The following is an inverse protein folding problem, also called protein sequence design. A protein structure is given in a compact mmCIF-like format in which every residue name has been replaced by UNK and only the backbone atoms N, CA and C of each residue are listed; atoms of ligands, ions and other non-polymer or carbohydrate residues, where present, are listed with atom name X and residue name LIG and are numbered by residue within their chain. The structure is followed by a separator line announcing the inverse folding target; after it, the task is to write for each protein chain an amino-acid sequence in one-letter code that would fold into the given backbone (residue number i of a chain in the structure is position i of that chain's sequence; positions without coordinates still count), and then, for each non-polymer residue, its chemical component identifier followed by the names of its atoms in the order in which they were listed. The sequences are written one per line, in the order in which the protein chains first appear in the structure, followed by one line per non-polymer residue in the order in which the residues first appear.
data_IF_220661168855
#
_entry.id   IF_220661168855
#
_cell.length_a   1.000
_cell.length_b   1.000
_cell.length_c   1.000
_cell.angle_alpha   90.00
_cell.angle_beta   90.00
_cell.angle_gamma   90.00
#
_symmetry.space_group_name_H-M   'P 1'
#
loop_
_entity.id
_entity.type
_entity.pdbx_description
1 polymer ?
#
# COMPACT_ATOMS: atom_id res chain seq x y z
N UNK A 1 21.99 0.00 -20.10
CA UNK A 1 20.88 1.18 -19.53
C UNK A 1 19.91 0.54 -19.58
N UNK A 2 19.04 1.15 -18.38
CA UNK A 2 17.74 1.31 -17.71
C UNK A 2 16.75 1.73 -19.13
N UNK A 3 15.83 0.57 -19.21
CA UNK A 3 14.59 1.32 -19.99
C UNK A 3 13.83 2.06 -19.41
N UNK A 4 13.63 3.09 -20.45
CA UNK A 4 12.60 4.55 -19.65
C UNK A 4 11.30 4.80 -20.21
N UNK A 5 10.02 4.29 -19.56
CA UNK A 5 8.66 4.38 -19.97
C UNK A 5 7.96 5.96 -19.83
N UNK A 6 8.42 6.54 -20.51
CA UNK A 6 7.38 7.98 -20.73
C UNK A 6 5.78 8.08 -20.25
N UNK A 7 5.33 8.12 -19.24
CA UNK A 7 3.87 8.19 -19.16
C UNK A 7 3.52 10.01 -19.04
N UNK A 8 2.48 10.21 -19.97
CA UNK A 8 1.55 11.80 -19.94
C UNK A 8 0.55 11.77 -19.53
N UNK A 9 -0.14 10.15 -19.22
CA UNK A 9 -1.55 10.62 -18.07
C UNK A 9 -1.29 10.40 -16.44
N UNK A 10 -2.25 11.21 -15.83
CA UNK A 10 -1.80 11.29 -14.33
C UNK A 10 -1.87 12.32 -14.27
N UNK A 11 -1.92 12.65 -12.78
CA UNK A 11 -2.05 13.89 -11.92
C UNK A 11 -1.58 14.16 -10.73
N UNK A 12 -0.61 14.76 -10.13
CA UNK A 12 0.06 15.57 -9.23
C UNK A 12 -0.66 16.01 -8.24
N UNK A 13 -0.90 15.76 -7.26
CA UNK A 13 -1.72 16.48 -6.41
C UNK A 13 -1.02 16.98 -5.06
N UNK A 14 -0.03 18.15 -5.74
CA UNK A 14 0.76 18.75 -4.20
C UNK A 14 0.08 18.67 -2.92
N UNK A 15 0.00 18.40 -1.93
CA UNK A 15 -0.20 18.89 -0.82
C UNK A 15 0.60 19.03 0.28
N UNK A 16 0.42 20.44 1.25
CA UNK A 16 1.21 20.83 1.95
C UNK A 16 1.56 19.66 3.18
N UNK A 17 2.46 19.35 3.51
CA UNK A 17 2.89 19.19 4.97
C UNK A 17 3.69 17.82 4.54
N UNK A 18 4.41 17.60 3.61
CA UNK A 18 5.24 16.69 3.37
C UNK A 18 6.62 16.14 3.97
N UNK A 19 6.69 14.92 4.64
CA UNK A 19 7.37 14.87 5.32
C UNK A 19 8.98 15.24 5.16
N UNK A 20 9.62 15.87 5.92
CA UNK A 20 10.89 15.91 5.95
C UNK A 20 12.01 15.04 6.34
N UNK A 21 13.27 15.05 5.67
CA UNK A 21 14.33 13.62 5.99
C UNK A 21 15.03 13.43 7.28
N UNK A 22 14.30 13.72 8.32
CA UNK A 22 14.00 13.80 9.38
C UNK A 22 14.00 12.59 9.71
N UNK A 23 14.48 11.42 10.58
CA UNK A 23 13.44 10.25 11.21
C UNK A 23 14.38 10.57 12.79
N UNK A 24 13.35 10.18 13.04
CA UNK A 24 12.79 10.13 14.54
C UNK A 24 12.36 8.52 15.14
N UNK A 25 13.30 7.98 16.33
CA UNK A 25 12.79 6.69 16.58
C UNK A 25 11.95 7.02 17.59
N UNK A 26 10.86 6.19 17.33
CA UNK A 26 9.57 6.08 18.47
C UNK A 26 10.54 4.76 19.92
N UNK A 27 9.37 5.57 20.77
CA UNK A 27 10.22 4.53 22.72
C UNK A 27 9.42 3.07 21.74
N UNK A 28 9.93 1.83 22.16
CA UNK A 28 8.99 1.02 22.27
C UNK A 28 7.13 0.83 22.76
N UNK A 29 6.43 0.60 21.53
CA UNK A 29 5.28 0.60 22.42
C UNK A 29 4.59 -0.91 23.10
N UNK A 30 4.62 -0.51 24.11
CA UNK A 30 4.01 -1.56 25.28
C UNK A 30 2.67 -2.69 24.71
N UNK A 31 2.05 -2.47 23.85
CA UNK A 31 1.68 -3.56 22.59
C UNK A 31 1.33 -3.25 21.28
N UNK A 32 1.07 -4.22 20.85
CA UNK A 32 1.97 -4.16 19.12
C UNK A 32 0.17 -5.21 18.97
N UNK A 33 -0.48 -4.60 17.66
CA UNK A 33 -1.78 -5.40 17.04
C UNK A 33 -1.56 -5.75 15.31
N UNK A 34 -1.53 -6.84 15.36
CA UNK A 34 -1.59 -7.29 13.66
C UNK A 34 -3.29 -7.17 13.30
N UNK A 35 -3.70 -6.52 12.37
CA UNK A 35 -4.60 -6.65 11.50
C UNK A 35 -4.74 -7.52 10.64
N UNK A 36 -5.93 -8.47 10.55
CA UNK A 36 -6.21 -9.34 9.28
C UNK A 36 -6.40 -8.56 7.84
N UNK A 37 -7.05 -7.78 8.08
CA UNK A 37 -8.05 -6.44 7.00
C UNK A 37 -6.70 -6.50 6.34
N UNK A 38 -5.82 -6.04 6.38
CA UNK A 38 -4.21 -5.65 5.77
C UNK A 38 -3.62 -6.69 4.94
N UNK A 39 -4.61 -7.92 4.88
CA UNK A 39 -4.09 -8.74 3.92
C UNK A 39 -5.56 -9.44 2.65
N UNK A 40 -5.70 -8.38 1.97
CA UNK A 40 -6.95 -8.74 1.53
C UNK A 40 -7.20 -9.80 0.52
N UNK A 41 -7.97 -10.68 0.54
CA UNK A 41 -8.40 -11.67 0.34
C UNK A 41 -8.30 -12.95 1.39
N UNK A 42 -7.61 -12.86 2.50
CA UNK A 42 -7.23 -14.02 3.84
C UNK A 42 -8.29 -13.85 4.61
N UNK A 43 -8.77 -15.34 4.48
CA UNK A 43 -9.81 -15.45 5.91
C UNK A 43 -9.15 -15.99 7.17
N UNK A 44 -8.98 -15.06 8.15
CA UNK A 44 -8.00 -15.21 9.36
C UNK A 44 -8.66 -16.78 10.13
N UNK A 45 -7.88 -17.77 10.56
CA UNK A 45 -7.85 -18.37 11.51
C UNK A 45 -7.15 -17.79 12.53
N UNK A 46 -7.06 -17.56 13.48
CA UNK A 46 -6.49 -17.28 14.74
C UNK A 46 -5.80 -18.46 15.29
N UNK A 47 -4.25 -18.04 15.47
CA UNK A 47 -3.49 -19.50 15.38
C UNK A 47 -2.63 -19.66 17.29
N UNK A 48 -3.50 -18.51 18.29
CA UNK A 48 -3.02 -18.13 19.49
C UNK A 48 -4.50 -17.93 20.07
N UNK A 49 -3.88 -17.97 21.62
CA UNK A 49 -4.82 -17.66 22.60
C UNK A 49 -4.53 -16.45 23.28
N UNK A 50 -5.62 -16.18 24.22
CA UNK A 50 -5.43 -15.27 24.92
C UNK A 50 -4.67 -15.33 26.08
N UNK A 51 -3.79 -14.98 26.84
CA UNK A 51 -2.70 -15.01 27.74
C UNK A 51 -1.32 -16.45 26.93
N UNK A 52 -1.59 -17.00 25.75
CA UNK A 52 -0.61 -17.45 25.24
C UNK A 52 0.84 -16.38 24.95
N UNK A 53 2.35 -16.65 25.11
CA UNK A 53 2.99 -16.15 25.06
C UNK A 53 3.81 -16.51 23.32
N UNK A 54 3.79 -15.52 22.45
CA UNK A 54 4.95 -15.98 21.84
C UNK A 54 6.31 -15.22 21.80
N UNK A 55 6.84 -15.15 20.18
CA UNK A 55 8.29 -15.03 20.12
C UNK A 55 8.00 -14.15 18.81
N UNK A 56 9.23 -12.67 18.23
CA UNK A 56 8.50 -12.40 17.22
C UNK A 56 9.05 -13.18 16.23
N UNK A 57 8.08 -13.50 14.79
CA UNK A 57 8.28 -14.50 14.02
C UNK A 57 6.86 -15.54 13.68
N UNK A 58 6.76 -16.06 15.25
CA UNK A 58 5.07 -16.63 15.62
C UNK A 58 4.10 -16.06 15.02
N UNK A 59 3.52 -17.33 14.45
CA UNK A 59 2.08 -17.03 13.90
C UNK A 59 0.81 -16.49 14.47
N UNK A 60 0.53 -15.61 14.60
CA UNK A 60 -0.93 -14.91 15.35
C UNK A 60 -1.74 -15.33 14.88
N UNK A 61 -2.11 -15.51 13.65
CA UNK A 61 -3.35 -15.97 12.85
C UNK A 61 -2.54 -16.55 11.19
N UNK A 62 -3.45 -17.85 10.63
CA UNK A 62 -3.04 -18.82 9.15
C UNK A 62 -3.94 -17.81 8.41
N UNK A 63 -4.21 -18.15 7.32
CA UNK A 63 -5.05 -18.43 6.19
C UNK A 63 -6.00 -19.88 6.37
N UNK A 64 -7.39 -19.45 6.62
CA UNK A 64 -8.32 -20.46 6.99
C UNK A 64 -8.00 -21.90 5.58
N UNK A 65 -7.73 -20.37 4.41
CA UNK A 65 -7.80 -21.52 2.98
C UNK A 65 -6.41 -22.74 3.05
N UNK A 66 -5.43 -22.04 3.45
CA UNK A 66 -4.11 -21.86 3.38
C UNK A 66 -3.37 -22.26 4.87
N UNK A 67 -3.25 -23.35 5.54
CA UNK A 67 -2.93 -23.15 7.08
C UNK A 67 -1.36 -22.84 6.98
N UNK A 68 -0.74 -23.09 5.90
CA UNK A 68 1.04 -23.16 5.94
C UNK A 68 0.86 -21.29 5.83
N UNK A 69 0.10 -20.45 5.31
CA UNK A 69 0.65 -18.83 5.17
C UNK A 69 -0.04 -18.17 6.61
N UNK A 70 0.94 -18.34 6.95
CA UNK A 70 0.82 -17.62 8.72
C UNK A 70 1.31 -15.89 8.34
N UNK A 71 1.07 -15.21 9.46
CA UNK A 71 1.08 -13.72 9.77
C UNK A 71 1.75 -13.66 11.18
N UNK A 72 2.90 -13.32 10.89
CA UNK A 72 4.05 -13.36 11.67
C UNK A 72 3.83 -12.36 13.38
N UNK A 73 3.93 -12.10 14.01
CA UNK A 73 3.57 -10.90 15.23
C UNK A 73 5.41 -10.39 15.03
N UNK A 74 5.31 -9.63 14.89
CA UNK A 74 6.33 -8.04 14.95
C UNK A 74 6.91 -8.46 16.43
N UNK A 75 6.33 -8.84 17.83
CA UNK A 75 7.20 -8.60 18.79
C UNK A 75 7.05 -10.35 19.75
N UNK A 76 7.89 -10.39 20.50
CA UNK A 76 7.63 -11.15 21.55
C UNK A 76 6.91 -10.54 22.61
N UNK A 77 6.11 -11.76 23.04
CA UNK A 77 5.52 -11.44 24.55
C UNK A 77 4.03 -11.95 24.76
N UNK A 78 2.78 -11.24 25.41
CA UNK A 78 2.12 -12.26 25.96
C UNK A 78 0.60 -11.50 25.20
N UNK A 79 0.00 -12.77 24.83
CA UNK A 79 -1.43 -12.34 23.71
C UNK A 79 -2.54 -11.55 24.58
N UNK A 80 -2.71 -10.43 24.95
CA UNK A 80 -3.76 -9.58 25.37
C UNK A 80 -5.32 -9.94 25.14
N UNK A 81 -5.59 -9.79 23.60
CA UNK A 81 -6.67 -9.67 22.94
C UNK A 81 -6.85 -10.11 21.76
N UNK A 82 -7.73 -11.08 21.58
CA UNK A 82 -8.10 -11.90 20.25
C UNK A 82 -9.48 -10.90 19.90
N UNK A 83 -9.48 -9.60 19.31
CA UNK A 83 -10.71 -8.39 19.25
C UNK A 83 -11.32 -9.54 18.00
N UNK A 84 -12.63 -9.08 18.38
CA UNK A 84 -13.64 -9.74 17.25
C UNK A 84 -14.51 -8.38 17.14
N UNK A 85 -15.13 -8.39 15.78
CA UNK A 85 -16.11 -7.46 15.40
C UNK A 85 -17.49 -9.03 15.17
N UNK A 86 -18.14 -8.12 14.54
CA UNK A 86 -19.64 -8.90 13.71
C UNK A 86 -19.52 -10.06 12.98
N UNK A 87 -20.14 -11.31 13.36
CA UNK A 87 -20.10 -12.33 12.97
C UNK A 87 -18.90 -13.10 13.21
N UNK A 88 -18.18 -13.09 14.11
CA UNK A 88 -17.06 -13.11 14.56
C UNK A 88 -15.66 -13.23 13.94
N UNK A 89 -16.01 -11.88 13.22
CA UNK A 89 -14.90 -11.42 12.28
C UNK A 89 -14.27 -11.06 13.30
N UNK A 90 -12.79 -11.69 12.96
CA UNK A 90 -11.29 -11.21 13.79
C UNK A 90 -11.00 -10.06 13.44
N UNK A 91 -10.84 -8.98 14.29
CA UNK A 91 -10.88 -7.33 13.66
C UNK A 91 -8.94 -7.20 14.03
N UNK A 92 -8.66 -7.59 14.76
CA UNK A 92 -7.02 -7.75 15.28
C UNK A 92 -6.83 -8.68 16.62
N UNK A 93 -5.14 -9.10 16.54
CA UNK A 93 -4.78 -9.87 17.35
C UNK A 93 -3.58 -9.06 17.92
N UNK A 94 -3.76 -8.34 19.72
CA UNK A 94 -2.57 -7.86 20.15
C UNK A 94 -1.31 -8.63 20.80
N UNK A 95 -0.37 -8.46 21.21
CA UNK A 95 0.63 -9.18 21.78
C UNK A 95 1.30 -7.65 23.14
N UNK A 96 1.12 -7.89 24.07
CA UNK A 96 1.71 -7.26 24.99
C UNK A 96 3.31 -7.15 25.27
N UNK A 97 4.04 -6.40 24.41
CA UNK A 97 5.64 -6.42 24.26
C UNK A 97 6.22 -6.61 25.78
N UNK A 98 7.11 -7.61 25.54
CA UNK A 98 8.24 -8.26 26.37
C UNK A 98 9.32 -7.14 26.33
N UNK A 99 9.68 -6.85 27.59
CA UNK A 99 10.85 -5.64 27.89
C UNK A 99 12.10 -6.33 27.29
N UNK A 100 12.45 -7.53 27.03
CA UNK A 100 13.42 -8.24 25.99
C UNK A 100 12.83 -8.91 25.25
N UNK A 101 13.18 -8.65 23.60
CA UNK A 101 12.62 -9.53 22.99
C UNK A 101 13.30 -10.67 22.69
N UNK A 102 12.54 -11.55 22.25
CA UNK A 102 12.90 -13.42 21.85
C UNK A 102 12.04 -13.28 20.28
N UNK A 103 13.03 -13.63 19.53
CA UNK A 103 12.69 -14.14 18.04
C UNK A 103 12.47 -15.64 18.14
N UNK A 104 11.40 -15.55 17.00
CA UNK A 104 11.49 -17.53 15.96
C UNK A 104 13.03 -17.39 15.23
N UNK A 105 14.01 -18.62 15.46
CA UNK A 105 14.92 -18.74 14.71
C UNK A 105 14.46 -19.42 13.70
N UNK A 106 14.83 -18.68 12.20
CA UNK A 106 14.89 -19.44 10.52
C UNK A 106 15.74 -19.73 10.14
N UNK A 107 16.74 -19.93 11.10
CA UNK A 107 18.72 -19.70 10.66
C UNK A 107 18.71 -18.82 9.27
N UNK A 108 20.20 -18.17 9.09
CA UNK A 108 20.58 -16.92 7.99
C UNK A 108 20.62 -18.12 6.97
N UNK A 109 19.88 -17.78 5.25
CA UNK A 109 20.28 -18.80 4.36
C UNK A 109 20.94 -17.37 2.93
N UNK A 110 21.40 -18.44 2.64
CA UNK A 110 22.07 -16.95 1.28
C UNK A 110 21.03 -17.56 0.37
N UNK A 111 20.38 -16.49 0.10
CA UNK A 111 19.26 -16.91 -1.10
C UNK A 111 20.03 -16.99 -2.64
N UNK A 112 20.96 -16.67 -2.62
CA UNK A 112 20.98 -16.88 -4.20
C UNK A 112 21.70 -18.49 -4.24
N UNK A 113 21.67 -19.53 -3.22
CA UNK A 113 21.69 -21.08 -3.40
C UNK A 113 20.99 -21.99 -2.99
N UNK A 114 19.64 -20.87 -3.02
CA UNK A 114 18.01 -21.89 -2.36
C UNK A 114 17.60 -21.78 -4.33
N UNK A 115 16.82 -22.83 -4.50
CA UNK A 115 15.74 -22.98 -5.52
C UNK A 115 14.62 -21.67 -5.17
N UNK A 116 13.52 -21.75 -5.71
CA UNK A 116 12.24 -20.84 -5.71
C UNK A 116 11.31 -21.73 -4.66
N UNK A 117 11.41 -22.74 -5.10
CA UNK A 117 10.37 -23.58 -3.76
C UNK A 117 10.91 -23.62 -2.29
N UNK A 118 12.37 -23.80 -2.33
CA UNK A 118 12.77 -23.13 -0.96
C UNK A 118 12.58 -22.00 -0.20
N UNK A 119 12.81 -20.97 -1.41
CA UNK A 119 12.38 -19.37 -0.99
C UNK A 119 11.41 -19.27 -0.53
N UNK A 120 10.19 -20.14 -1.35
CA UNK A 120 8.68 -19.87 -1.05
C UNK A 120 8.62 -20.69 0.67
N UNK A 121 9.06 -21.79 0.97
CA UNK A 121 8.82 -22.79 1.65
C UNK A 121 9.46 -21.51 2.97
N UNK A 122 10.44 -21.06 3.23
CA UNK A 122 11.27 -19.72 4.27
C UNK A 122 10.55 -18.78 4.17
N UNK A 123 9.74 -18.32 3.92
CA UNK A 123 8.72 -17.44 3.71
C UNK A 123 7.08 -18.08 4.46
N UNK A 124 6.86 -18.73 3.86
CA UNK A 124 6.04 -19.47 4.61
C UNK A 124 6.45 -19.49 6.15
N UNK A 125 7.06 -20.23 6.40
CA UNK A 125 8.04 -21.02 7.60
C UNK A 125 7.93 -19.25 8.61
N UNK A 126 8.33 -18.17 8.32
CA UNK A 126 8.44 -16.90 8.86
C UNK A 126 7.38 -16.35 8.81
N UNK A 127 6.29 -16.52 8.67
CA UNK A 127 5.19 -16.02 8.61
C UNK A 127 4.92 -14.46 7.31
N UNK A 128 6.01 -14.39 6.00
CA UNK A 128 5.90 -13.39 5.69
C UNK A 128 5.56 -13.46 4.51
N UNK A 129 4.66 -14.52 3.53
CA UNK A 129 4.57 -15.37 2.04
C UNK A 129 3.23 -13.95 1.90
N UNK A 130 2.70 -14.05 3.42
CA UNK A 130 1.14 -13.19 2.92
C UNK A 130 1.30 -11.65 2.94
N UNK A 131 2.70 -11.31 2.47
CA UNK A 131 2.85 -9.83 2.16
C UNK A 131 3.17 -9.95 0.50
N UNK A 132 2.85 -10.41 0.12
CA UNK A 132 2.92 -10.93 -1.12
C UNK A 132 1.57 -11.14 -1.91
N UNK A 133 1.36 -10.04 -2.93
CA UNK A 133 -0.29 -9.76 -3.68
C UNK A 133 0.30 -10.28 -4.71
N UNK A 134 -1.01 -10.55 -5.85
CA UNK A 134 -1.01 -11.01 -6.53
C UNK A 134 -1.75 -10.19 -7.47
N UNK A 135 -2.02 -10.10 -8.83
CA UNK A 135 -2.58 -9.49 -10.31
C UNK A 135 -2.80 -11.32 -10.90
N UNK A 136 -4.67 -11.06 -11.21
CA UNK A 136 -5.31 -10.71 -10.73
C UNK A 136 -6.38 -10.63 -9.80
N UNK A 137 -7.25 -9.89 -9.13
CA UNK A 137 -7.60 -9.84 -8.25
C UNK A 137 -7.32 -8.71 -7.33
N UNK A 138 -5.68 -7.99 -7.03
CA UNK A 138 -5.14 -7.45 -6.04
C UNK A 138 -5.46 -8.18 -4.24
N UNK A 139 -4.47 -9.29 -4.09
CA UNK A 139 -5.28 -9.95 -3.09
C UNK A 139 -3.80 -10.73 -2.86
N UNK A 140 -3.25 -10.81 -1.14
CA UNK A 140 -2.35 -11.79 -1.02
C UNK A 140 -2.64 -13.16 -1.20
N UNK A 141 -1.25 -13.33 -2.59
CA UNK A 141 -0.82 -14.56 -3.02
C UNK A 141 -1.31 -15.82 -2.24
N UNK A 142 -1.33 -16.81 -2.73
CA UNK A 142 -1.70 -18.14 -1.82
C UNK A 142 -0.45 -19.28 -2.68
N UNK A 143 0.13 -20.25 -2.00
CA UNK A 143 1.09 -21.32 -2.25
C UNK A 143 0.66 -21.85 -3.89
N UNK A 144 -0.55 -22.34 -4.10
CA UNK A 144 -0.61 -22.99 -5.20
C UNK A 144 -0.58 -22.09 -6.38
N UNK A 145 -0.43 -21.08 -6.45
CA UNK A 145 -0.42 -20.27 -7.69
C UNK A 145 0.60 -19.36 -7.60
N UNK A 146 1.24 -19.82 -8.74
CA UNK A 146 3.30 -19.85 -9.11
C UNK A 146 2.82 -18.07 -10.01
N UNK A 147 3.77 -17.16 -9.97
CA UNK A 147 3.46 -16.46 -11.18
C UNK A 147 4.49 -16.44 -12.38
N UNK A 148 4.41 -15.52 -13.23
CA UNK A 148 4.86 -15.49 -14.46
C UNK A 148 6.67 -14.71 -14.04
N UNK A 149 6.18 -13.25 -13.59
CA UNK A 149 6.72 -12.42 -13.33
C UNK A 149 6.30 -12.12 -11.88
N UNK A 150 7.13 -11.55 -11.11
CA UNK A 150 7.50 -10.34 -9.41
C UNK A 150 7.50 -9.18 -10.29
N UNK A 151 6.82 -7.92 -9.81
CA UNK A 151 7.12 -6.30 -9.62
C UNK A 151 7.17 -6.30 -8.27
N UNK A 152 8.07 -5.15 -8.75
CA UNK A 152 8.05 -4.13 -7.12
C UNK A 152 8.58 -2.93 -7.88
N UNK A 153 7.64 -1.86 -7.37
CA UNK A 153 7.59 -0.57 -7.68
C UNK A 153 8.27 -0.06 -6.09
N UNK A 154 9.25 0.51 -6.55
CA UNK A 154 10.57 1.44 -5.85
C UNK A 154 9.87 2.66 -6.06
N UNK A 155 9.19 3.23 -6.89
CA UNK A 155 8.33 4.70 -7.09
C UNK A 155 7.14 5.17 -6.30
N UNK A 156 7.55 5.63 -5.29
CA UNK A 156 6.29 6.09 -4.31
C UNK A 156 6.08 7.82 -4.82
N UNK A 157 4.84 8.03 -5.64
CA UNK A 157 4.02 9.44 -6.05
C UNK A 157 3.08 9.90 -5.71
N UNK A 158 2.23 8.89 -4.62
CA UNK A 158 0.85 9.54 -4.04
C UNK A 158 1.16 10.45 -3.70
N UNK A 159 -0.09 11.53 -3.55
CA UNK A 159 0.33 12.21 -2.28
C UNK A 159 0.88 11.85 -1.16
N UNK A 160 1.93 12.99 -0.78
CA UNK A 160 2.35 12.36 1.08
C UNK A 160 2.93 11.41 1.32
N UNK A 161 2.98 10.80 0.13
CA UNK A 161 3.64 9.23 0.43
C UNK A 161 4.65 9.54 0.77
N UNK A 162 5.68 8.34 1.52
CA UNK A 162 6.81 8.04 2.00
C UNK A 162 7.62 8.03 1.14
N UNK A 163 8.93 8.45 0.99
CA UNK A 163 10.06 8.03 -0.42
C UNK A 163 10.83 6.65 0.30
N UNK A 164 10.49 5.91 -0.25
CA UNK A 164 11.53 4.44 -0.23
C UNK A 164 12.90 4.90 -0.23
N UNK A 165 13.75 5.52 -1.31
CA UNK A 165 15.17 5.89 -1.21
C UNK A 165 15.55 6.36 0.34
N UNK A 166 14.79 6.46 1.28
CA UNK A 166 14.96 7.30 2.88
C UNK A 166 15.05 5.73 3.51
N UNK A 167 13.90 5.08 2.95
CA UNK A 167 13.67 4.09 4.03
C UNK A 167 15.05 2.95 3.81
N UNK A 168 15.55 2.87 2.39
CA UNK A 168 16.35 2.09 1.64
C UNK A 168 17.66 2.56 2.61
N UNK A 169 18.21 3.80 3.33
CA UNK A 169 19.70 3.87 2.99
C UNK A 169 19.71 3.29 4.66
N UNK A 170 20.95 2.76 4.25
CA UNK A 170 21.56 1.70 5.65
C UNK A 170 21.22 0.07 5.36
N UNK A 171 20.32 -0.05 4.47
CA UNK A 171 19.80 -1.62 4.17
C UNK A 171 19.43 -1.98 3.06
N UNK A 172 20.64 -1.68 2.12
CA UNK A 172 20.66 -2.22 0.84
C UNK A 172 21.43 -3.45 0.77
N UNK A 173 21.70 -3.80 1.63
CA UNK A 173 22.10 -5.72 1.40
C UNK A 173 20.79 -6.47 1.89
N UNK A 174 19.97 -6.14 2.46
CA UNK A 174 18.64 -6.67 2.70
C UNK A 174 18.03 -6.35 1.59
N UNK A 175 17.34 -5.47 1.14
CA UNK A 175 17.02 -5.25 -0.49
C UNK A 175 16.99 -5.94 -1.27
N UNK A 176 18.81 -6.05 -1.43
CA UNK A 176 19.23 -6.77 -2.34
C UNK A 176 19.09 -8.33 -1.99
N UNK A 177 19.30 -8.69 -1.34
CA UNK A 177 18.77 -9.86 -0.40
C UNK A 177 17.87 -10.47 -0.94
N UNK A 178 16.77 -9.58 -0.30
CA UNK A 178 14.90 -10.04 -1.00
C UNK A 178 14.91 -9.88 -2.05
N UNK A 179 15.57 -9.09 -3.12
CA UNK A 179 15.53 -9.41 -4.53
C UNK A 179 16.03 -10.37 -5.20
N UNK A 180 17.10 -10.48 -4.52
CA UNK A 180 17.39 -12.06 -4.93
C UNK A 180 16.84 -13.33 -4.69
N UNK A 181 16.46 -13.18 -3.57
CA UNK A 181 15.27 -14.03 -3.24
C UNK A 181 13.92 -14.42 -4.15
N UNK A 182 13.30 -13.27 -4.36
CA UNK A 182 12.47 -13.22 -5.15
C UNK A 182 12.79 -13.67 -6.40
N UNK A 183 13.47 -13.36 -7.54
CA UNK A 183 14.55 -13.65 -8.58
C UNK A 183 14.69 -15.11 -8.25
N UNK A 184 14.54 -16.26 -7.27
CA UNK A 184 15.28 -17.64 -7.59
C UNK A 184 13.64 -18.21 -7.86
N UNK A 185 12.17 -17.42 -7.42
CA UNK A 185 10.96 -17.16 -8.13
C UNK A 185 10.41 -17.69 -9.12
N UNK A 186 10.74 -16.34 -10.01
CA UNK A 186 10.41 -16.11 -11.22
C UNK A 186 11.58 -14.84 -11.45
N UNK A 187 10.91 -14.35 -12.56
CA UNK A 187 12.03 -13.14 -13.03
C UNK A 187 11.08 -11.83 -12.32
N UNK A 188 12.18 -11.15 -11.67
CA UNK A 188 11.21 -9.71 -10.87
C UNK A 188 11.99 -8.65 -11.90
N UNK A 189 10.98 -7.60 -11.79
CA UNK A 189 10.62 -6.37 -12.31
C UNK A 189 10.41 -5.15 -11.46
N UNK A 190 11.73 -4.20 -11.54
CA UNK A 190 12.10 -3.19 -10.46
C UNK A 190 11.93 -1.98 -11.39
N UNK A 191 10.71 -1.18 -10.65
CA UNK A 191 10.07 -0.29 -11.24
C UNK A 191 10.94 0.91 -10.34
N UNK A 192 11.74 2.13 -11.23
CA UNK A 192 11.92 3.17 -10.47
C UNK A 192 11.56 4.45 -10.72
N UNK A 193 11.59 5.24 -10.29
CA UNK A 193 11.38 6.90 -10.82
C UNK A 193 12.69 7.75 -11.75
N UNK A 194 12.11 8.17 -12.35
CA UNK A 194 13.33 8.96 -13.35
C UNK A 194 14.07 10.08 -12.40
N UNK A 195 13.27 10.37 -10.92
CA UNK A 195 14.51 11.39 -10.01
C UNK A 195 14.86 10.59 -8.88
N UNK A 196 15.27 9.08 -8.85
CA UNK A 196 15.70 8.56 -7.63
C UNK A 196 16.86 8.16 -8.69
N UNK A 197 18.14 8.40 -7.11
CA UNK A 197 19.36 8.20 -7.39
C UNK A 197 19.95 6.81 -6.88
N UNK A 198 19.53 6.60 -6.24
CA UNK A 198 20.42 5.61 -5.00
C UNK A 198 20.50 4.40 -6.37
N UNK A 199 22.07 3.89 -6.41
CA UNK A 199 22.51 2.89 -6.30
C UNK A 199 22.50 1.68 -6.60
N UNK A 200 21.56 1.65 -4.99
CA UNK A 200 20.99 -0.22 -4.44
C UNK A 200 19.67 -0.51 -5.52
N UNK A 201 18.72 0.80 -6.13
CA UNK A 201 17.70 0.77 -6.71
C UNK A 201 18.32 0.65 -8.33
N UNK A 202 19.26 1.52 -9.00
CA UNK A 202 19.68 1.84 -10.21
C UNK A 202 20.52 0.23 -11.03
N UNK A 203 21.03 -0.07 -9.70
CA UNK A 203 21.85 -1.18 -10.21
C UNK A 203 21.32 -2.55 -9.06
N UNK A 204 20.46 -2.89 -9.02
CA UNK A 204 19.75 -3.99 -8.20
C UNK A 204 20.09 -4.98 -9.46
N UNK A 205 21.15 -5.91 -8.89
CA UNK A 205 21.31 -7.39 -9.59
C UNK A 205 19.82 -8.10 -9.42
N UNK A 206 19.82 -8.97 -10.18
CA UNK A 206 18.83 -9.98 -10.54
C UNK A 206 17.73 -9.69 -10.69
N UNK A 207 16.99 -8.18 -10.94
CA UNK A 207 15.68 -7.68 -11.16
C UNK A 207 16.23 -7.14 -12.41
N UNK A 208 15.26 -6.75 -13.48
CA UNK A 208 14.96 -6.01 -14.68
C UNK A 208 14.70 -4.86 -14.17
N UNK A 209 15.53 -3.36 -14.32
CA UNK A 209 15.57 -2.16 -13.34
C UNK A 209 14.82 -1.26 -14.90
N UNK A 210 13.86 -0.82 -14.35
CA UNK A 210 12.89 0.55 -15.55
C UNK A 210 12.49 1.19 -15.37
N UNK A 211 12.85 2.37 -15.49
CA UNK A 211 12.31 4.09 -15.14
C UNK A 211 11.35 4.28 -15.51
N UNK A 212 10.03 4.50 -14.81
CA UNK A 212 9.20 5.54 -15.31
C UNK A 212 8.89 6.78 -15.11
N UNK A 213 8.94 7.35 -15.94
CA UNK A 213 9.21 9.03 -16.03
C UNK A 213 7.54 9.41 -16.28
N UNK A 214 7.23 10.19 -15.23
CA UNK A 214 5.69 10.90 -15.61
C UNK A 214 5.30 11.11 -14.18
N UNK A 215 3.73 11.56 -14.15
CA UNK A 215 3.06 12.27 -12.85
C UNK A 215 2.79 10.78 -12.37
N UNK A 216 2.03 11.04 -10.91
CA UNK A 216 1.29 9.74 -10.78
C UNK A 216 -0.25 9.40 -11.40
N UNK A 217 -0.17 8.32 -11.44
CA UNK A 217 0.52 6.81 -10.92
C UNK A 217 1.12 6.38 -11.32
N UNK A 218 2.35 7.00 -12.02
CA UNK A 218 4.21 6.20 -12.68
C UNK A 218 4.44 5.17 -11.63
N UNK A 219 4.03 5.63 -10.07
CA UNK A 219 4.80 4.35 -8.78
C UNK A 219 3.42 3.23 -8.78
N UNK A 220 2.32 3.34 -9.20
CA UNK A 220 1.80 2.37 -9.18
C UNK A 220 1.85 0.81 -9.71
N UNK A 221 1.54 -0.34 -8.87
CA UNK A 221 2.76 -1.53 -9.72
C UNK A 221 1.88 -1.84 -10.85
N UNK A 222 0.45 -1.79 -10.48
CA UNK A 222 -0.60 -2.25 -11.89
C UNK A 222 -0.40 -1.77 -12.80
N UNK A 223 0.48 -0.39 -12.89
CA UNK A 223 0.51 0.51 -14.51
C UNK A 223 1.86 0.16 -14.46
N UNK A 224 2.78 -0.24 -14.02
CA UNK A 224 3.82 -0.96 -14.22
C UNK A 224 3.75 -2.23 -14.54
N UNK A 225 3.11 -2.86 -14.49
CA UNK A 225 2.91 -4.74 -14.64
C UNK A 225 2.02 -4.29 -16.03
N UNK A 226 0.72 -3.25 -16.31
CA UNK A 226 0.42 -3.16 -17.60
C UNK A 226 1.13 -2.70 -18.52
N UNK A 227 2.56 -2.15 -18.83
CA UNK A 227 3.67 -1.57 -19.29
C UNK A 227 4.43 -2.83 -19.83
N UNK A 228 4.70 -3.38 -18.58
CA UNK A 228 5.61 -3.95 -19.23
C UNK A 228 5.22 -5.85 -19.02
N UNK A 229 4.26 -6.15 -18.62
CA UNK A 229 4.20 -7.75 -18.81
C UNK A 229 2.04 -8.13 -18.55
N UNK A 230 1.63 -7.15 -19.38
CA UNK A 230 -0.15 -7.35 -19.21
C UNK A 230 -0.19 -8.30 -18.45
N UNK A 231 -1.23 -8.75 -17.83
CA UNK A 231 -1.68 -9.89 -17.23
C UNK A 231 -3.19 -10.26 -18.04
N UNK A 232 -3.02 -11.87 -18.51
CA UNK A 232 -4.05 -11.97 -19.44
C UNK A 232 -5.28 -12.98 -18.12
N UNK A 233 -6.06 -13.34 -19.06
CA UNK A 233 -7.23 -14.65 -18.08
C UNK A 233 -6.00 -16.03 -17.97
N UNK A 234 -6.39 -16.19 -17.21
CA UNK A 234 -5.66 -17.66 -16.58
C UNK A 234 -4.07 -17.37 -16.07
N UNK A 235 -3.20 -16.14 -16.40
CA UNK A 235 -2.05 -15.94 -15.88
C UNK A 235 -1.75 -15.11 -14.71
N UNK A 236 -1.09 -15.08 -14.05
CA UNK A 236 -0.58 -14.60 -12.37
C UNK A 236 0.53 -13.92 -12.33
N UNK A 237 1.03 -13.00 -11.70
CA UNK A 237 1.62 -12.14 -11.63
C UNK A 237 1.52 -11.60 -10.47
N UNK A 238 3.31 -11.81 -9.21
CA UNK A 238 2.48 -11.39 -7.81
C UNK A 238 3.43 -9.80 -8.20
N UNK A 239 3.07 -9.16 -7.33
CA UNK A 239 3.03 -8.21 -7.07
C UNK A 239 3.84 -7.97 -4.96
N UNK A 240 4.90 -6.98 -4.72
CA UNK A 240 5.66 -6.84 -3.82
C UNK A 240 6.02 -5.68 -3.35
N UNK A 241 5.42 -5.12 -2.03
CA UNK A 241 5.99 -3.70 -1.77
C UNK A 241 7.34 -3.71 -1.55
N UNK A 242 7.96 -2.88 -1.75
CA UNK A 242 9.89 -2.64 -1.31
C UNK A 242 10.07 -2.79 0.04
N UNK A 243 8.87 -2.38 0.88
CA UNK A 243 9.81 -2.33 2.51
C UNK A 243 9.48 -3.89 2.77
N UNK A 244 8.29 -4.66 2.03
CA UNK A 244 8.20 -6.24 2.10
C UNK A 244 9.47 -6.44 1.61
N UNK A 245 10.10 -6.39 0.94
CA UNK A 245 11.63 -7.11 0.13
C UNK A 245 12.50 -7.15 1.17
N UNK A 246 12.56 -5.63 2.19
CA UNK A 246 13.27 -5.18 3.09
C UNK A 246 13.55 -6.74 3.93
N UNK A 247 11.99 -6.60 4.54
CA UNK A 247 11.69 -7.95 5.40
C UNK A 247 12.31 -9.00 5.22
N UNK A 248 11.85 -9.04 4.09
CA UNK A 248 12.35 -10.68 3.11
C UNK A 248 14.35 -10.81 3.62
N UNK A 249 14.55 -9.66 3.16
CA UNK A 249 15.98 -9.73 3.11
C UNK A 249 16.80 -9.92 4.35
N UNK A 250 15.87 -9.01 5.43
CA UNK A 250 16.44 -9.58 6.84
C UNK A 250 16.51 -10.89 6.91
N UNK A 251 15.06 -11.21 7.00
CA UNK A 251 14.94 -12.64 7.03
C UNK A 251 16.22 -13.58 6.87
N UNK A 252 16.84 -13.39 5.47
CA UNK A 252 17.65 -14.50 4.72
C UNK A 252 18.55 -14.31 5.33
N UNK A 253 19.12 -12.86 5.84
CA UNK A 253 20.55 -12.41 5.84
C UNK A 253 20.46 -12.39 8.03
N UNK A 254 19.35 -12.30 8.27
CA UNK A 254 19.32 -12.76 10.22
C UNK A 254 19.04 -13.99 10.66
N UNK A 255 18.16 -14.25 9.82
CA UNK A 255 17.66 -15.79 10.42
C UNK A 255 16.36 -15.66 11.48
N UNK A 256 15.91 -14.10 11.03
CA UNK A 256 14.70 -13.71 11.96
C UNK A 256 13.74 -12.69 11.60
N UNK A 257 12.72 -12.28 11.63
CA UNK A 257 11.57 -11.92 11.17
C UNK A 257 11.61 -10.55 11.88
N UNK A 258 11.68 -9.10 11.09
CA UNK A 258 12.17 -7.90 11.22
C UNK A 258 10.80 -7.31 10.77
N UNK A 259 10.14 -6.61 11.40
CA UNK A 259 9.26 -5.74 10.53
C UNK A 259 9.19 -4.33 10.99
N UNK A 260 10.20 -3.93 11.00
CA UNK A 260 10.69 -2.42 11.50
C UNK A 260 10.50 -1.76 10.23
N UNK A 261 9.36 -0.72 9.62
CA UNK A 261 9.41 -0.09 8.35
C UNK A 261 9.37 1.38 8.46
N UNK A 262 10.04 2.15 7.84
CA UNK A 262 10.26 4.11 8.00
C UNK A 262 8.33 4.20 7.28
N UNK A 263 8.23 4.80 8.22
CA UNK A 263 6.25 5.47 8.16
C UNK A 263 7.09 7.23 8.10
N UNK A 264 6.31 7.75 7.11
CA UNK A 264 5.75 9.16 6.69
C UNK A 264 5.05 9.85 7.50
N UNK A 265 5.29 10.52 8.77
CA UNK A 265 4.21 11.26 8.92
C UNK A 265 3.69 12.80 8.69
N UNK A 266 2.84 13.05 8.03
CA UNK A 266 2.51 13.73 7.03
C UNK A 266 1.14 14.46 6.87
N UNK A 267 1.17 16.06 6.13
CA UNK A 267 -0.52 16.25 6.02
C UNK A 267 -0.37 17.65 6.68
N UNK A 268 -0.96 18.34 6.29
CA UNK A 268 -1.24 19.83 6.70
C UNK A 268 -1.55 20.23 8.02
N UNK A 269 -2.30 18.94 8.79
CA UNK A 269 -2.62 19.05 10.34
C UNK A 269 -1.66 18.89 11.47
N UNK A 270 -0.42 17.98 10.27
CA UNK A 270 0.71 17.51 11.48
C UNK A 270 1.74 18.92 11.49
N UNK A 271 1.90 19.20 12.47
CA UNK A 271 2.86 20.41 13.26
C UNK A 271 4.12 19.95 12.75
N UNK A 272 4.83 19.17 12.46
CA UNK A 272 6.43 19.12 12.43
C UNK A 272 6.37 17.33 11.57
N UNK A 273 5.70 17.55 10.36
CA UNK A 273 5.88 16.40 9.47
C UNK A 273 7.40 16.16 9.34
N UNK A 274 7.86 14.07 9.65
CA UNK A 274 8.87 13.41 9.58
C UNK A 274 8.65 12.26 8.94
N UNK A 275 10.01 11.57 9.58
CA UNK A 275 10.04 10.22 9.27
C UNK A 275 9.82 9.85 10.10
N UNK A 276 9.13 8.83 10.93
CA UNK A 276 9.18 7.53 12.07
C UNK A 276 9.92 6.06 11.68
N UNK A 277 10.53 5.48 12.31
CA UNK A 277 10.93 4.71 12.37
C UNK A 277 10.15 3.66 13.11
N UNK A 278 8.93 2.84 12.89
CA UNK A 278 8.30 1.85 13.98
C UNK A 278 7.92 0.71 13.36
N UNK A 279 7.29 -0.25 14.06
CA UNK A 279 7.02 -1.63 13.99
C UNK A 279 5.70 -1.61 13.16
N UNK A 280 5.46 -2.57 12.46
CA UNK A 280 3.82 -3.03 11.84
C UNK A 280 3.32 -3.40 13.57
N UNK A 281 1.88 -2.90 13.52
CA UNK A 281 0.98 -2.91 14.39
C UNK A 281 1.36 -1.69 15.26
N UNK A 282 2.27 -0.92 15.61
CA UNK A 282 2.47 -0.13 16.67
C UNK A 282 0.90 0.99 16.79
N UNK A 283 0.16 1.33 17.86
CA UNK A 283 -0.76 2.18 17.87
C UNK A 283 -0.03 3.72 17.07
N UNK A 284 -1.12 3.98 16.10
CA UNK A 284 -0.95 5.10 15.21
C UNK A 284 -1.04 6.51 16.28
N UNK A 285 -1.97 6.37 17.81
CA UNK A 285 -1.85 7.21 18.48
C UNK A 285 -0.48 7.53 18.87
N UNK A 286 0.61 6.79 19.19
CA UNK A 286 1.93 7.04 19.36
C UNK A 286 2.80 7.40 18.47
N UNK A 287 2.89 6.93 17.19
CA UNK A 287 3.22 7.55 16.22
C UNK A 287 2.89 9.11 15.98
N UNK A 288 1.82 9.82 16.32
CA UNK A 288 1.62 11.21 16.18
C UNK A 288 1.63 11.81 17.62
N UNK A 289 1.82 11.38 18.51
CA UNK A 289 1.65 11.87 19.70
C UNK A 289 1.88 13.34 19.77
N UNK A 290 1.15 14.14 20.20
CA UNK A 290 1.75 15.64 20.61
C UNK A 290 1.99 16.28 18.97
N UNK A 291 1.94 15.81 17.67
CA UNK A 291 1.94 16.20 16.99
C UNK A 291 1.26 16.77 15.60
N UNK A 292 -0.17 16.20 16.39
CA UNK A 292 -1.81 16.54 15.19
C UNK A 292 -2.00 18.37 15.89
N UNK A 293 -1.86 19.06 14.79
CA UNK A 293 -2.73 20.61 15.48
C UNK A 293 -4.01 20.10 16.12
N UNK A 294 -4.47 21.06 17.00
CA UNK A 294 -5.55 20.49 18.16
C UNK A 294 -6.51 22.03 18.27
N UNK A 295 -7.06 22.86 16.93
CA UNK A 295 -7.40 24.11 16.98
C UNK A 295 -8.65 23.24 15.51
N UNK A 296 -8.41 22.60 15.11
CA UNK A 296 -9.72 22.16 14.38
C UNK A 296 -9.84 20.53 14.43
N UNK A 297 -10.77 20.22 13.89
CA UNK A 297 -11.76 18.55 13.61
C UNK A 297 -10.29 17.84 12.62
N UNK A 298 -9.53 17.27 12.77
CA UNK A 298 -8.46 16.19 11.86
C UNK A 298 -8.92 15.08 11.57
N UNK A 299 -9.07 14.67 10.17
CA UNK A 299 -8.81 13.27 9.66
C UNK A 299 -7.96 12.54 9.92
N UNK A 300 -7.73 12.00 10.78
CA UNK A 300 -6.14 10.84 10.88
C UNK A 300 -6.57 10.13 9.22
N UNK A 301 -5.52 9.63 8.76
CA UNK A 301 -5.24 8.20 7.74
C UNK A 301 -4.17 7.64 8.25
N UNK A 302 -4.80 6.04 8.14
CA UNK A 302 -3.44 4.96 7.99
C UNK A 302 -3.26 4.83 6.46
N UNK A 303 -1.90 5.32 6.02
CA UNK A 303 -1.78 5.39 4.79
C UNK A 303 -1.94 7.17 4.21
N UNK A 304 -1.64 7.32 2.69
CA UNK A 304 -2.05 8.77 1.96
C UNK A 304 -3.66 9.07 1.89
N UNK A 305 -4.13 10.21 1.49
CA UNK A 305 -5.22 10.87 1.57
C UNK A 305 -6.14 9.97 -0.04
N UNK A 306 -5.72 9.48 -1.11
CA UNK A 306 -6.11 8.85 -1.90
C UNK A 306 -6.48 6.97 -1.46
N UNK A 307 -5.39 6.28 -1.08
CA UNK A 307 -5.89 5.07 -0.64
C UNK A 307 -6.18 4.54 0.90
N UNK A 308 -5.72 5.67 1.44
CA UNK A 308 -5.40 5.20 3.14
C UNK A 308 -6.67 5.49 3.96
N UNK A 309 -6.83 4.47 4.60
CA UNK A 309 -7.94 4.63 5.55
C UNK A 309 -8.14 5.62 6.71
N UNK A 310 -9.33 5.61 7.35
CA UNK A 310 -10.03 6.42 8.36
C UNK A 310 -9.48 5.60 9.79
N UNK A 311 -8.60 6.33 10.50
CA UNK A 311 -8.14 6.44 11.54
C UNK A 311 -8.57 6.73 12.52
N UNK A 312 -8.72 6.41 13.56
CA UNK A 312 -9.20 6.17 14.94
C UNK A 312 -8.42 6.21 16.50
N UNK A 313 -8.31 6.23 17.42
CA UNK A 313 -7.78 5.85 18.25
C UNK A 313 -7.15 4.37 19.04
N UNK A 314 -8.09 3.69 18.11
CA UNK A 314 -7.43 1.87 18.35
C UNK A 314 -7.05 1.64 17.23
N UNK A 315 -6.42 2.37 15.90
CA UNK A 315 -5.91 2.57 14.82
C UNK A 315 -4.16 2.25 15.43
N UNK A 316 -3.92 0.96 14.51
CA UNK A 316 -2.65 0.41 14.53
C UNK A 316 -1.80 0.71 13.15
N UNK A 317 -0.46 0.46 13.00
CA UNK A 317 0.25 1.27 11.70
C UNK A 317 -0.62 -0.16 10.88
N UNK A 318 -0.92 -0.03 9.78
CA UNK A 318 -0.57 -2.09 8.84
C UNK A 318 0.27 -1.89 8.43
N UNK A 319 0.14 -3.24 8.06
CA UNK A 319 0.82 -3.81 7.96
C UNK A 319 1.64 -3.79 6.09
N UNK A 320 1.07 -3.02 5.58
CA UNK A 320 1.67 -2.30 4.13
C UNK A 320 1.66 -0.72 4.22
N UNK A 321 1.40 -0.25 5.31
CA UNK A 321 1.37 1.33 5.17
C UNK A 321 2.48 2.01 5.31
N UNK A 322 2.81 2.95 4.15
CA UNK A 322 4.46 3.62 4.47
C UNK A 322 4.38 5.01 4.78
N UNK A 323 2.75 5.75 5.30
CA UNK A 323 2.59 6.81 5.45
C UNK A 323 1.33 6.80 6.28
N UNK A 324 1.68 7.86 7.67
CA UNK A 324 0.19 8.74 8.46
C UNK A 324 0.13 9.64 7.76
N UNK A 325 -0.94 10.21 7.52
CA UNK A 325 -1.38 11.46 7.26
C UNK A 325 -2.31 11.90 8.06
N UNK A 326 -2.18 13.46 8.18
CA UNK A 326 -3.64 13.86 8.75
C UNK A 326 -4.09 15.48 8.02
N UNK A 327 -5.31 15.29 7.83
CA UNK A 327 -5.75 16.39 6.64
C UNK A 327 -6.99 17.20 7.74
N UNK A 328 -7.36 18.09 6.84
CA UNK A 328 -8.76 19.20 7.62
C UNK A 328 -9.65 17.77 7.75
N UNK A 329 -10.92 17.27 8.75
CA UNK A 329 -12.20 17.11 8.35
C UNK A 329 -12.99 17.66 7.20
N UNK A 330 -13.00 19.06 7.35
CA UNK A 330 -13.57 20.20 6.44
C UNK A 330 -15.10 20.53 7.13
N UNK A 331 -15.13 20.74 8.51
CA UNK A 331 -16.02 21.36 8.84
C UNK A 331 -16.54 22.55 9.03
N UNK A 332 -15.47 23.55 8.59
CA UNK A 332 -15.57 24.98 7.95
C UNK A 332 -15.88 25.21 6.25
N UNK A 333 -17.15 25.18 6.30
CA UNK A 333 -18.10 25.56 5.17
C UNK A 333 -18.06 26.98 4.51
N UNK A 334 -17.33 27.77 4.05
CA UNK A 334 -17.55 28.93 3.52
C UNK A 334 -18.01 28.72 2.38
N UNK A 335 -19.68 28.57 1.97
CA UNK A 335 -20.20 28.13 1.12
C UNK A 335 -21.17 29.39 0.45
N UNK A 336 -21.20 30.30 0.90
CA UNK A 336 -21.74 31.69 0.65
C UNK A 336 -21.76 32.20 -0.56
N UNK A 337 -21.26 31.72 -1.81
CA UNK A 337 -21.14 32.89 -3.17
C UNK A 337 -20.20 31.75 -3.52
N UNK A 338 -19.39 30.61 -2.67
CA UNK A 338 -17.88 30.11 -2.93
C UNK A 338 -17.42 29.62 -4.35
N UNK A 339 -18.42 29.43 -4.81
CA UNK A 339 -18.47 28.87 -6.29
C UNK A 339 -18.00 30.01 -7.48
N UNK A 340 -19.01 30.82 -6.96
CA UNK A 340 -18.39 32.39 -8.13
C UNK A 340 -16.90 32.84 -8.03
N UNK A 341 -16.26 32.62 -6.29
CA UNK A 341 -15.14 33.36 -5.49
C UNK A 341 -13.84 33.05 -6.66
N UNK A 342 -13.02 33.79 -7.19
CA UNK A 342 -11.48 33.36 -7.89
C UNK A 342 -10.74 32.28 -6.96
N UNK A 343 -10.73 32.08 -5.94
CA UNK A 343 -10.37 30.89 -5.06
C UNK A 343 -8.76 30.57 -5.57
N UNK A 344 -7.92 31.61 -5.28
CA UNK A 344 -6.49 31.10 -5.62
C UNK A 344 -6.18 29.50 -5.08
N UNK A 345 -6.54 29.12 -3.84
CA UNK A 345 -6.12 28.77 -2.96
C UNK A 345 -6.75 27.58 -3.16
N UNK A 346 -8.02 26.87 -3.90
CA UNK A 346 -8.63 25.74 -4.16
C UNK A 346 -7.48 25.09 -5.13
N UNK A 347 -7.50 23.58 -4.98
CA UNK A 347 -7.43 22.80 -5.99
C UNK A 347 -8.79 22.72 -7.15
N UNK A 348 -7.74 22.83 -8.29
CA UNK A 348 -8.56 22.22 -9.46
C UNK A 348 -8.08 21.52 -10.46
N UNK A 349 -9.09 20.78 -11.32
CA UNK A 349 -8.43 19.72 -12.11
C UNK A 349 -8.83 20.12 -13.78
N UNK A 350 -9.82 21.03 -13.95
CA UNK A 350 -10.57 21.98 -14.93
C UNK A 350 -10.31 22.91 -14.97
N UNK A 351 -9.45 23.87 -14.48
CA UNK A 351 -9.14 24.93 -14.40
C UNK A 351 -10.36 26.05 -14.03
N UNK A 352 -11.41 25.93 -13.28
CA UNK A 352 -12.40 26.69 -13.05
C UNK A 352 -11.99 27.71 -11.68
N UNK A 353 -10.84 27.77 -11.23
CA UNK A 353 -10.26 28.65 -9.94
C UNK A 353 -8.78 29.16 -10.98
N UNK A 354 -8.26 30.16 -10.56
CA UNK A 354 -6.97 30.84 -10.95
C UNK A 354 -5.87 30.29 -10.47
N UNK A 355 -6.24 29.71 -9.85
CA UNK A 355 -5.07 28.34 -8.88
C UNK A 355 -3.92 27.84 -9.85
N UNK A 356 -4.26 28.01 -11.25
CA UNK A 356 -4.03 27.05 -12.08
C UNK A 356 -2.69 27.67 -12.95
N UNK A 357 -2.90 28.83 -12.23
CA UNK A 357 -1.74 30.20 -12.37
C UNK A 357 -0.03 29.73 -11.91
N UNK A 358 -0.68 28.90 -11.01
CA UNK A 358 0.38 28.72 -9.55
C UNK A 358 0.71 27.59 -9.75
N UNK A 359 1.95 27.35 -10.51
CA UNK A 359 2.20 25.36 -10.88
C UNK A 359 2.74 24.74 -9.77
N UNK A 360 3.68 25.63 -8.71
CA UNK A 360 4.35 25.18 -7.80
C UNK A 360 3.78 25.28 -6.61
N UNK A 361 2.29 25.73 -6.52
CA UNK A 361 1.28 26.30 -5.22
C UNK A 361 1.19 24.45 -4.78
N UNK A 362 1.68 24.20 -3.00
CA UNK A 362 0.89 23.21 -2.42
C UNK A 362 -0.53 23.41 -2.17
N UNK A 363 -1.25 22.69 -1.66
CA UNK A 363 -2.95 23.07 -1.47
C UNK A 363 -2.75 22.33 0.11
N UNK A 364 -3.84 22.66 1.01
CA UNK A 364 -4.35 22.23 2.15
C UNK A 364 -5.88 21.55 1.42
N UNK A 365 -6.08 20.49 1.07
CA UNK A 365 -7.50 19.78 1.27
C UNK A 365 -7.87 18.96 2.20
N UNK A 366 -9.56 19.41 2.24
CA UNK A 366 -9.98 18.64 3.12
C UNK A 366 -11.13 17.21 2.38
N UNK A 367 -10.98 16.82 4.02
CA UNK A 367 -12.20 15.06 3.30
C UNK A 367 -13.30 15.67 2.86
N UNK A 368 -13.80 16.70 2.82
CA UNK A 368 -15.08 16.66 2.10
C UNK A 368 -15.16 15.73 0.25
N UNK A 369 -16.21 15.23 0.62
CA UNK A 369 -16.52 15.46 -0.83
C UNK A 369 -17.21 16.56 -1.44
N UNK A 370 -16.56 16.91 -2.71
CA UNK A 370 -16.81 18.76 -3.13
C UNK A 370 -17.54 18.12 -4.11
N UNK A 371 -18.88 18.18 -4.24
CA UNK A 371 -20.35 17.77 -5.22
C UNK A 371 -21.00 17.17 -4.65
N UNK A 372 -21.71 16.38 -5.05
CA UNK A 372 -22.99 15.79 -4.80
C UNK A 372 -22.74 13.94 -5.77
N UNK A 373 -22.85 13.24 -4.62
CA UNK A 373 -22.82 11.73 -6.04
C UNK A 373 -24.39 11.33 -6.91
N UNK A 374 -23.45 11.12 -8.09
CA UNK A 374 -24.51 11.22 -8.72
C UNK A 374 -24.17 9.72 -9.94
N UNK A 375 -25.36 9.49 -10.75
CA UNK A 375 -25.26 8.46 -11.76
C UNK A 375 -23.98 8.52 -12.37
N UNK A 376 -23.59 7.08 -12.64
CA UNK A 376 -22.14 7.59 -14.12
C UNK A 376 -22.30 8.45 -15.16
N UNK A 377 -21.60 9.33 -15.50
CA UNK A 377 -21.35 10.22 -16.41
C UNK A 377 -19.95 9.53 -17.56
N UNK A 378 -20.20 9.36 -18.38
CA UNK A 378 -18.69 9.05 -19.08
C UNK A 378 -18.13 10.64 -19.86
N UNK A 379 -17.49 10.72 -19.15
CA UNK A 379 -16.56 12.25 -19.14
C UNK A 379 -15.55 12.14 -19.95
N UNK A 380 -14.80 11.14 -19.86
CA UNK A 380 -13.10 10.70 -20.84
C UNK A 380 -12.39 11.51 -19.23
N UNK A 381 -13.18 11.74 -18.12
CA UNK A 381 -11.84 12.39 -17.25
C UNK A 381 -11.00 11.13 -16.67
N UNK A 382 -11.56 10.05 -16.19
CA UNK A 382 -10.78 8.57 -16.25
C UNK A 382 -9.66 8.52 -16.91
N UNK A 383 -9.89 8.57 -18.74
CA UNK A 383 -8.35 8.56 -19.39
C UNK A 383 -7.55 9.55 -19.62
N UNK A 384 -7.50 10.63 -18.62
CA UNK A 384 -6.41 11.61 -18.54
C UNK A 384 -5.77 11.19 -17.15
N UNK A 385 -6.13 10.22 -16.27
CA UNK A 385 -5.67 9.65 -14.96
C UNK A 385 -5.17 8.31 -15.05
N UNK A 386 -5.30 7.68 -15.92
CA UNK A 386 -5.09 6.36 -15.96
C UNK A 386 -4.09 6.21 -17.08
N UNK A 387 -3.30 5.75 -16.84
CA UNK A 387 -1.75 5.44 -17.95
C UNK A 387 -2.00 4.00 -18.38
N UNK A 388 -3.03 3.54 -18.45
CA UNK A 388 -2.73 2.06 -18.75
C UNK A 388 -4.11 1.56 -20.07
N UNK A 389 -3.47 0.81 -21.02
CA UNK A 389 -4.27 0.28 -21.90
C UNK A 389 -5.24 -0.57 -21.73
N UNK A 390 -6.60 0.00 -20.71
CA UNK A 390 -7.71 -0.33 -20.48
C UNK A 390 -9.02 0.80 -20.56
N UNK A 391 -9.98 0.53 -21.18
CA UNK A 391 -11.17 1.01 -21.36
C UNK A 391 -11.76 1.80 -19.76
N UNK A 392 -11.09 1.99 -19.56
CA UNK A 392 -11.01 2.10 -17.62
C UNK A 392 -12.92 2.83 -17.28
N UNK A 393 -13.73 3.91 -18.14
CA UNK A 393 -14.85 4.21 -17.90
C UNK A 393 -16.05 2.82 -18.31
N UNK A 394 -15.01 2.30 -19.34
CA UNK A 394 -16.39 1.32 -20.03
C UNK A 394 -15.97 -0.14 -18.70
N UNK A 395 -15.42 -0.23 -18.08
CA UNK A 395 -14.93 -1.09 -17.41
C UNK A 395 -16.13 -0.72 -16.16
N UNK A 396 -15.74 0.17 -15.33
CA UNK A 396 -16.44 0.39 -14.44
C UNK A 396 -18.07 0.70 -14.48
N UNK A 397 -18.36 1.02 -15.59
CA UNK A 397 -20.18 0.49 -16.15
C UNK A 397 -20.25 -1.04 -16.23
N UNK A 398 -19.42 -1.71 -16.69
CA UNK A 398 -19.57 -3.31 -16.69
C UNK A 398 -19.49 -4.08 -15.45
N UNK A 399 -18.95 -3.51 -14.83
CA UNK A 399 -18.77 -4.05 -13.12
C UNK A 399 -20.22 -3.43 -12.71
N UNK A 400 -20.71 -2.14 -13.09
CA UNK A 400 -21.57 -1.71 -11.66
C UNK A 400 -23.00 -2.79 -12.12
N UNK A 401 -23.26 -3.04 -14.23
CA UNK A 401 -23.88 -3.40 -14.76
C UNK A 401 -23.97 -5.16 -14.43
N UNK A 402 -22.83 -5.59 -13.96
CA UNK A 402 -22.76 -7.28 -13.32
C UNK A 402 -22.16 -7.71 -14.57
N UNK A 403 -21.91 -7.46 -15.55
CA UNK A 403 -21.76 -7.81 -17.14
C UNK A 403 -20.04 -8.24 -16.88
N UNK A 404 -20.11 -9.81 -16.12
CA UNK A 404 -18.39 -10.18 -16.16
C UNK A 404 -17.66 -10.16 -17.78
N UNK A 405 -18.58 -11.21 -18.86
CA UNK A 405 -18.03 -11.01 -20.08
C UNK A 405 -17.63 -9.93 -20.53
N UNK A 406 -17.69 -8.58 -20.30
CA UNK A 406 -17.38 -7.27 -21.05
C UNK A 406 -16.48 -7.08 -19.95
N UNK A 407 -16.43 -7.15 -18.57
CA UNK A 407 -15.53 -7.00 -17.67
C UNK A 407 -14.22 -7.33 -18.16
N UNK A 408 -13.92 -8.59 -18.69
CA UNK A 408 -13.14 -9.44 -18.63
C UNK A 408 -12.76 -8.98 -20.48
N UNK A 409 -13.56 -8.54 -21.10
CA UNK A 409 -13.28 -7.75 -22.40
C UNK A 409 -12.47 -6.62 -21.91
N UNK A 410 -12.46 -5.85 -21.48
CA UNK A 410 -12.16 -4.50 -20.86
C UNK A 410 -11.31 -4.30 -20.25
N UNK A 411 -10.38 -5.16 -19.46
CA UNK A 411 -9.13 -5.03 -18.59
C UNK A 411 -9.54 -5.37 -17.39
N UNK A 412 -10.14 -6.01 -16.59
CA UNK A 412 -10.24 -6.62 -15.42
C UNK A 412 -9.44 -7.37 -14.53
N UNK A 413 -8.64 -8.14 -15.45
CA UNK A 413 -7.32 -8.87 -14.85
C UNK A 413 -6.39 -8.04 -14.75
N UNK A 414 -6.21 -6.55 -15.44
CA UNK A 414 -5.32 -6.05 -14.97
C UNK A 414 -5.15 -5.10 -14.52
N UNK A 415 -6.17 -5.05 -13.25
CA UNK A 415 -6.11 -3.99 -12.57
C UNK A 415 -6.40 -4.14 -11.14
N UNK A 416 -5.94 -3.52 -10.28
CA UNK A 416 -6.18 -3.32 -9.06
C UNK A 416 -7.30 -2.03 -8.32
N UNK A 417 -7.72 -1.94 -6.90
CA UNK A 417 -8.68 -0.71 -6.75
C UNK A 417 -7.70 0.74 -7.23
N UNK A 418 -6.76 0.56 -6.27
CA UNK A 418 -5.66 1.58 -6.44
C UNK A 418 -5.40 2.12 -7.49
N UNK A 419 -5.41 1.75 -8.92
CA UNK A 419 -5.77 2.49 -10.08
C UNK A 419 -6.35 3.20 -10.55
N UNK A 420 -7.78 2.86 -9.72
CA UNK A 420 -8.81 3.71 -10.04
C UNK A 420 -9.01 4.78 -8.60
N UNK A 421 -7.81 5.31 -8.08
CA UNK A 421 -7.49 6.09 -6.66
C UNK A 421 -7.26 7.58 -7.66
N UNK A 422 -7.20 7.76 -8.37
CA UNK A 422 -6.90 8.97 -9.32
C UNK A 422 -8.36 9.40 -9.93
N UNK A 423 -8.48 8.70 -10.56
CA UNK A 423 -9.95 8.63 -11.41
C UNK A 423 -10.87 8.88 -10.37
N UNK A 424 -11.22 8.31 -9.20
CA UNK A 424 -12.09 8.45 -8.15
C UNK A 424 -12.15 10.24 -7.71
N UNK A 425 -10.98 10.62 -7.97
CA UNK A 425 -10.67 11.68 -7.13
C UNK A 425 -10.70 13.02 -8.08
N UNK A 426 -10.63 12.62 -9.63
CA UNK A 426 -11.47 13.66 -10.23
C UNK A 426 -13.06 13.27 -10.94
N UNK A 427 -13.30 12.30 -10.42
CA UNK A 427 -14.62 11.81 -11.03
C UNK A 427 -15.98 12.61 -10.72
N UNK A 428 -16.71 13.10 -11.74
CA UNK A 428 -17.74 14.25 -11.54
C UNK A 428 -19.10 13.83 -10.79
N UNK A 429 -19.18 12.46 -11.11
CA UNK A 429 -20.02 11.79 -10.49
C UNK A 429 -20.28 11.29 -8.75
N UNK A 430 -18.40 11.35 -8.66
CA UNK A 430 -18.01 10.95 -7.05
C UNK A 430 -19.15 10.13 -6.46
N UNK A 431 -18.35 8.54 -7.46
CA UNK A 431 -18.57 7.47 -7.19
C UNK A 431 -17.44 6.89 -6.39
N UNK A 432 -17.53 5.79 -5.58
CA UNK A 432 -16.95 5.40 -4.65
C UNK A 432 -15.74 3.95 -5.81
N UNK A 433 -15.44 4.37 -6.60
CA UNK A 433 -14.11 3.87 -7.91
C UNK A 433 -13.76 2.75 -6.93
N UNK A 434 -12.89 2.70 -6.52
CA UNK A 434 -12.08 1.83 -5.98
C UNK A 434 -13.25 0.66 -5.00
N UNK A 435 -14.04 1.32 -4.42
CA UNK A 435 -14.85 0.14 -4.11
C UNK A 435 -15.44 -0.63 -4.92
N UNK A 436 -16.10 -0.01 -5.83
CA UNK A 436 -16.57 -0.39 -7.65
C UNK A 436 -15.52 -1.87 -8.08
N UNK A 437 -13.99 -1.12 -7.82
CA UNK A 437 -13.30 -2.29 -8.51
C UNK A 437 -13.04 -2.99 -7.90
N UNK A 438 -13.19 -3.23 -6.83
CA UNK A 438 -12.66 -4.32 -5.31
C UNK A 438 -14.58 -5.27 -5.77
N UNK A 439 -15.30 -4.70 -5.62
CA UNK A 439 -16.15 -5.28 -5.47
C UNK A 439 -16.73 -6.21 -7.18
N UNK A 440 -15.96 -6.28 -8.35
CA UNK A 440 -16.11 -6.58 -9.25
C UNK A 440 -14.84 -7.37 -9.52
N UNK A 441 -13.73 -7.23 -8.82
CA UNK A 441 -12.15 -8.25 -8.67
C UNK A 441 -12.83 -9.48 -7.69
N UNK A 442 -14.12 -9.48 -6.45
CA UNK A 442 -14.39 -10.53 -5.68
C UNK A 442 -15.36 -11.07 -6.33
N UNK A 443 -16.18 -10.89 -7.23
CA UNK A 443 -17.36 -11.32 -7.92
C UNK A 443 -16.34 -12.49 -8.88
N UNK A 444 -15.72 -11.76 -9.64
CA UNK A 444 -14.48 -12.42 -10.31
C UNK A 444 -13.83 -13.63 -9.89
N UNK A 445 -13.79 -13.45 -9.27
CA UNK A 445 -12.59 -14.19 -8.42
C UNK A 445 -13.32 -15.32 -7.57
N UNK A 446 -14.59 -15.19 -7.34
CA UNK A 446 -15.37 -16.39 -6.71
C UNK A 446 -16.44 -17.18 -8.14
N UNK A 447 -16.06 -16.24 -9.22
CA UNK A 447 -16.64 -16.90 -10.53
C UNK A 447 -15.45 -18.19 -11.45
N UNK A 448 -14.51 -17.94 -10.62
CA UNK A 448 -13.32 -18.38 -11.37
C UNK A 448 -12.65 -19.33 -10.59
N UNK A 449 -12.99 -19.71 -9.05
CA UNK A 449 -12.37 -20.44 -8.14
C UNK A 449 -12.69 -21.71 -8.00
#
# INVERSE_FOLDING_TARGET
MSETIKLRKGLDIRLKGRAAETVTRLKPSAEYSLVPDDFVGVTPKVAVKEGDHVRAGDALFVNKRFPEVGFASPVSGTVTAVVRGDRRKVLRVTVKADAQQEYAEFGVKDPSKLDGAAVVKALLEAGLFGYIDQLPYAVSTTPDTMPKAIFVSALRDKPLQGDFELELKGQEKDFQAGITALSRIARVHLGVGAQQTSQALLGAKNAEVTVFDGPCPAGNVGVQVNHLDPVNKGETVWTVDPTAVLFFGRLFNTGKVDLRRMVAVAGSEIKSPAYVEALVGTPLKEIIDGNVKSDRHVRLLDGNPLTGRIANDESVLGAHTSEVCAIPEGDDVDELAGWIMPRANTFSTSRSYFSWLQGKKEYTLDARIKGGERRMIMSGEYDRVLPMDIYGEYLVKAIITGNIDKQEQLGIYEVSPEDFALAEFVDSSKLPLQQIVRQGLDILRKENA
#
